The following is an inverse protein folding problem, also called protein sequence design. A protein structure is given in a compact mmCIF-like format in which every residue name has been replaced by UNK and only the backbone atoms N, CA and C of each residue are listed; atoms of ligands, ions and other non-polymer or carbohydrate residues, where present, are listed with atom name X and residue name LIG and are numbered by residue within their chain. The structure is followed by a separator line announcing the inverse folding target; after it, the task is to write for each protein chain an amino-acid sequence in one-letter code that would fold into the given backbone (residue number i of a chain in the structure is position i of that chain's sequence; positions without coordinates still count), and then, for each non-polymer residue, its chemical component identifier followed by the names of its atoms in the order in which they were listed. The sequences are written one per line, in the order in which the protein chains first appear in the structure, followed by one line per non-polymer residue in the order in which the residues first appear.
data_IF_191783505117
#
_entry.id   IF_191783505117
#
_cell.length_a   1.000
_cell.length_b   1.000
_cell.length_c   1.000
_cell.angle_alpha   90.00
_cell.angle_beta   90.00
_cell.angle_gamma   90.00
#
_symmetry.space_group_name_H-M   'P 1'
#
loop_
_entity.id
_entity.type
_entity.pdbx_description
1 polymer ?
#
# COMPACT_ATOMS: atom_id res chain seq x y z
N UNK A 1 -23.46 -19.03 13.98
CA UNK A 1 -22.84 -18.23 13.34
C UNK A 1 -21.68 -17.52 12.94
N UNK A 2 -21.28 -18.49 11.82
CA UNK A 2 -19.93 -17.94 11.95
C UNK A 2 -19.99 -16.13 11.05
N UNK A 3 -19.25 -15.40 11.65
CA UNK A 3 -18.80 -14.16 11.41
C UNK A 3 -17.56 -14.58 10.37
N UNK A 4 -17.30 -14.73 9.14
CA UNK A 4 -15.87 -14.79 8.12
C UNK A 4 -15.23 -13.87 8.21
N UNK A 5 -14.10 -13.67 8.60
CA UNK A 5 -13.03 -13.03 8.74
C UNK A 5 -12.55 -12.66 7.13
N UNK A 6 -13.23 -13.27 6.34
CA UNK A 6 -12.35 -12.88 4.75
C UNK A 6 -13.43 -11.83 3.62
N UNK A 7 -14.29 -10.87 4.39
CA UNK A 7 -14.64 -10.05 3.86
C UNK A 7 -14.17 -9.13 3.19
N UNK A 8 -13.03 -8.93 2.80
CA UNK A 8 -12.02 -8.57 1.58
C UNK A 8 -12.22 -8.86 0.12
N UNK A 9 -13.07 -10.09 -0.29
CA UNK A 9 -13.51 -9.90 -1.25
C UNK A 9 -14.08 -8.78 -2.51
N UNK A 10 -12.25 -8.39 -2.77
CA UNK A 10 -12.23 -8.15 -4.32
C UNK A 10 -13.61 -7.84 -5.38
N UNK A 11 -15.08 -6.93 -4.81
CA UNK A 11 -15.48 -6.61 -5.70
C UNK A 11 -14.66 -5.33 -6.54
N UNK A 12 -14.37 -6.18 -7.98
CA UNK A 12 -13.82 -4.74 -8.88
C UNK A 12 -14.87 -3.48 -8.77
N UNK A 13 -14.44 -2.78 -8.90
CA UNK A 13 -15.39 -1.47 -8.50
C UNK A 13 -15.25 -0.90 -10.08
N UNK A 14 -16.54 -0.91 -11.00
CA UNK A 14 -16.38 -0.51 -12.47
C UNK A 14 -16.35 0.64 -12.49
N UNK A 15 -16.57 1.38 -11.61
CA UNK A 15 -16.63 2.67 -11.14
C UNK A 15 -15.16 3.38 -11.13
N UNK A 16 -14.58 3.00 -10.93
CA UNK A 16 -12.88 3.03 -11.34
C UNK A 16 -12.01 2.92 -12.22
N UNK A 17 -13.04 2.27 -13.51
CA UNK A 17 -12.46 1.83 -14.75
C UNK A 17 -12.25 3.22 -15.42
N UNK A 18 -11.01 3.84 -15.85
CA UNK A 18 -11.11 4.53 -16.70
C UNK A 18 -11.16 4.31 -18.21
N UNK A 19 -12.43 4.67 -18.43
CA UNK A 19 -12.65 4.04 -20.07
C UNK A 19 -11.51 4.18 -21.38
N UNK A 20 -11.26 5.49 -21.19
CA UNK A 20 -9.82 5.45 -22.17
C UNK A 20 -8.88 4.77 -21.69
N UNK A 21 -8.44 4.27 -20.57
CA UNK A 21 -7.33 3.73 -20.22
C UNK A 21 -7.47 2.26 -20.40
N UNK A 22 -8.44 1.61 -20.53
CA UNK A 22 -9.12 0.20 -20.75
C UNK A 22 -9.28 -0.37 -22.12
N UNK A 23 -9.76 0.89 -23.12
CA UNK A 23 -9.50 0.90 -24.56
C UNK A 23 -8.53 0.98 -24.92
N UNK A 24 -7.20 2.16 -24.01
CA UNK A 24 -5.71 2.18 -24.71
C UNK A 24 -5.12 0.92 -24.54
N UNK A 25 -5.37 -0.24 -23.21
CA UNK A 25 -5.11 -1.56 -23.37
C UNK A 25 -5.10 -2.19 -23.76
N UNK A 26 -6.54 -2.49 -23.81
CA UNK A 26 -7.21 -3.62 -25.07
C UNK A 26 -6.52 -3.38 -26.57
N UNK A 27 -6.16 -2.32 -27.21
CA UNK A 27 -5.77 -1.64 -28.39
C UNK A 27 -4.32 -2.14 -28.29
N UNK A 28 -3.32 -1.72 -27.10
CA UNK A 28 -2.15 -2.37 -27.63
C UNK A 28 -1.87 -3.67 -27.14
N UNK A 29 -2.74 -4.35 -26.97
CA UNK A 29 -2.88 -6.25 -26.41
C UNK A 29 -3.13 -6.44 -27.60
N UNK A 30 -3.88 -5.92 -28.50
CA UNK A 30 -4.62 -6.09 -29.94
C UNK A 30 -3.24 -5.66 -30.72
N UNK A 31 -2.94 -4.97 -30.72
CA UNK A 31 -1.79 -4.80 -31.68
C UNK A 31 -0.64 -5.93 -31.27
N UNK A 32 -0.47 -5.92 -30.00
CA UNK A 32 0.58 -7.34 -29.72
C UNK A 32 1.95 -6.03 -29.22
N UNK A 33 1.30 -5.33 -28.35
CA UNK A 33 2.46 -4.88 -27.66
C UNK A 33 2.20 -5.03 -26.04
N UNK A 34 3.47 -5.25 -26.03
CA UNK A 34 4.13 -4.65 -24.08
C UNK A 34 3.26 -3.82 -23.57
N UNK A 35 2.63 -3.80 -22.59
CA UNK A 35 2.44 -2.21 -21.75
C UNK A 35 2.71 -2.32 -20.50
N UNK A 36 3.54 -1.29 -20.11
CA UNK A 36 3.33 -1.15 -18.40
C UNK A 36 2.46 -0.21 -18.24
N UNK A 37 1.76 -0.25 -16.95
CA UNK A 37 0.36 0.07 -15.85
C UNK A 37 1.27 0.99 -15.05
N UNK A 38 1.37 2.23 -14.41
CA UNK A 38 1.97 2.78 -13.10
C UNK A 38 0.87 3.64 -12.54
N UNK A 39 1.35 3.78 -11.26
CA UNK A 39 0.14 4.35 -10.98
C UNK A 39 0.10 4.48 -9.25
N UNK A 40 -0.37 5.12 -8.46
CA UNK A 40 0.00 5.05 -6.83
C UNK A 40 -0.98 4.08 -6.38
N UNK A 41 -0.53 2.97 -5.14
CA UNK A 41 -1.46 2.26 -4.28
C UNK A 41 -2.92 2.38 -4.31
N UNK A 42 -3.74 1.77 -4.79
CA UNK A 42 -5.34 1.77 -4.51
C UNK A 42 -5.71 3.02 -6.01
N UNK A 43 -5.34 3.13 -7.02
CA UNK A 43 -5.79 4.23 -7.81
C UNK A 43 -6.14 3.18 -8.93
N UNK A 44 -6.61 2.05 -9.16
CA UNK A 44 -7.52 1.39 -9.62
C UNK A 44 -6.50 0.35 -10.87
N UNK A 45 -5.14 0.23 -10.82
CA UNK A 45 -4.24 -0.45 -11.57
C UNK A 45 -5.12 -2.32 -11.73
N UNK A 46 -5.03 -3.01 -10.29
CA UNK A 46 -5.85 -4.33 -10.37
C UNK A 46 -7.05 -4.00 -11.04
N UNK A 47 -7.99 -3.46 -11.10
CA UNK A 47 -9.26 -3.29 -11.66
C UNK A 47 -8.93 -3.37 -13.00
N UNK A 48 -8.38 -2.41 -13.63
CA UNK A 48 -7.94 -2.25 -15.06
C UNK A 48 -7.35 -3.34 -15.89
N UNK A 49 -6.68 -4.23 -15.11
CA UNK A 49 -6.40 -5.29 -15.29
C UNK A 49 -6.79 -6.71 -15.69
N UNK A 50 -7.79 -6.67 -14.15
CA UNK A 50 -8.39 -8.00 -14.04
C UNK A 50 -9.74 -7.60 -15.90
N UNK A 51 -10.45 -6.30 -15.59
CA UNK A 51 -11.47 -5.68 -16.30
C UNK A 51 -10.53 -6.16 -17.74
N UNK A 52 -9.55 -5.99 -18.62
CA UNK A 52 -9.07 -6.19 -19.36
C UNK A 52 -9.17 -7.53 -19.49
N UNK A 53 -8.62 -8.60 -18.50
CA UNK A 53 -8.88 -10.01 -18.94
C UNK A 53 -9.93 -10.43 -18.75
N UNK A 54 -11.32 -10.17 -18.30
CA UNK A 54 -12.38 -10.49 -18.28
C UNK A 54 -13.24 -9.93 -19.56
N UNK A 55 -12.82 -9.08 -19.73
CA UNK A 55 -13.81 -8.77 -21.59
C UNK A 55 -13.30 -9.21 -22.66
N UNK A 56 -12.24 -10.69 -22.38
CA UNK A 56 -12.35 -11.18 -24.04
C UNK A 56 -13.15 -11.06 -25.13
N UNK A 57 -14.47 -10.75 -25.06
CA UNK A 57 -15.46 -10.46 -26.44
C UNK A 57 -14.49 -9.32 -27.25
N UNK A 58 -13.77 -8.56 -26.42
CA UNK A 58 -13.01 -6.93 -26.96
C UNK A 58 -11.35 -7.16 -27.82
N UNK A 59 -11.23 -8.57 -27.47
CA UNK A 59 -10.04 -9.07 -27.87
C UNK A 59 -9.84 -10.58 -28.54
N UNK A 60 -10.86 -10.20 -29.23
CA UNK A 60 -10.77 -12.02 -30.15
C UNK A 60 -9.52 -12.68 -30.43
N UNK A 61 -8.58 -12.15 -31.06
CA UNK A 61 -7.37 -12.59 -31.11
C UNK A 61 -6.27 -12.93 -30.41
N UNK A 62 -6.42 -12.30 -28.87
CA UNK A 62 -6.12 -12.55 -27.97
C UNK A 62 -6.45 -12.97 -26.38
N UNK A 63 -5.70 -14.21 -25.91
CA UNK A 63 -5.97 -14.72 -24.33
C UNK A 63 -5.49 -13.93 -23.61
N UNK A 64 -5.84 -12.61 -22.74
CA UNK A 64 -5.38 -11.97 -22.01
C UNK A 64 -5.69 -12.83 -20.44
N UNK A 65 -4.30 -12.82 -19.77
CA UNK A 65 -4.41 -14.13 -18.55
C UNK A 65 -3.80 -12.98 -17.34
N UNK A 66 -5.01 -12.98 -16.45
CA UNK A 66 -4.36 -12.04 -15.21
C UNK A 66 -3.46 -12.79 -14.05
N UNK A 67 -2.68 -12.40 -13.79
CA UNK A 67 -1.97 -13.13 -12.57
C UNK A 67 -1.37 -11.89 -11.72
N UNK A 68 -1.91 -12.33 -10.39
CA UNK A 68 -1.80 -12.12 -9.04
C UNK A 68 -0.51 -12.30 -8.58
N UNK A 69 0.74 -11.39 -8.30
CA UNK A 69 1.61 -11.80 -7.68
C UNK A 69 1.69 -11.59 -6.20
N UNK A 70 0.70 -11.20 -6.00
CA UNK A 70 0.37 -11.14 -4.19
C UNK A 70 0.20 -12.68 -3.87
N UNK A 71 -0.45 -13.74 -4.64
CA UNK A 71 -0.89 -14.73 -4.46
C UNK A 71 0.49 -15.81 -4.47
N UNK A 72 1.72 -15.03 -4.58
CA UNK A 72 3.27 -15.92 -4.59
C UNK A 72 3.43 -16.34 -2.83
N UNK A 73 3.28 -17.73 -2.67
CA UNK A 73 3.49 -18.07 -0.87
C UNK A 73 5.15 -17.67 -0.80
N UNK A 74 5.85 -17.51 -1.25
CA UNK A 74 6.85 -17.14 -1.09
C UNK A 74 7.74 -15.79 -2.50
N UNK A 75 8.34 -15.24 -1.97
CA UNK A 75 9.13 -14.66 -2.80
C UNK A 75 10.36 -15.14 -3.84
N UNK A 76 10.13 -15.97 -4.21
CA UNK A 76 11.23 -17.00 -4.93
C UNK A 76 10.64 -16.84 -6.72
N UNK A 77 11.75 -17.39 -7.56
CA UNK A 77 11.71 -17.47 -8.80
C UNK A 77 10.60 -18.74 -8.87
N UNK A 78 10.91 -19.66 -8.53
CA UNK A 78 9.80 -20.99 -8.10
C UNK A 78 8.30 -20.73 -7.89
N UNK A 79 8.25 -19.58 -6.87
CA UNK A 79 6.50 -19.26 -6.71
C UNK A 79 6.40 -18.30 -7.83
N UNK A 80 6.80 -17.33 -8.17
CA UNK A 80 6.68 -16.93 -9.91
C UNK A 80 5.98 -17.56 -10.91
N UNK A 81 7.17 -18.75 -11.24
CA UNK A 81 6.68 -19.51 -12.09
C UNK A 81 5.27 -20.42 -12.00
N UNK A 82 5.23 -20.30 -10.64
CA UNK A 82 3.90 -21.38 -10.48
C UNK A 82 2.95 -20.78 -10.18
N UNK A 83 2.79 -19.14 -9.88
CA UNK A 83 1.61 -18.89 -9.60
C UNK A 83 1.25 -17.93 -11.06
N UNK A 84 1.98 -18.13 -12.12
CA UNK A 84 1.75 -17.69 -13.47
C UNK A 84 1.12 -18.53 -14.21
N UNK A 85 1.73 -20.14 -14.37
CA UNK A 85 1.48 -21.11 -14.81
C UNK A 85 0.17 -21.62 -14.38
N UNK A 86 -0.64 -21.67 -12.82
CA UNK A 86 -1.99 -21.66 -12.45
C UNK A 86 -2.60 -20.44 -12.77
N UNK A 87 -2.35 -19.26 -13.10
CA UNK A 87 -3.18 -18.38 -13.56
C UNK A 87 -3.50 -19.14 -15.40
N UNK A 88 -2.25 -19.50 -15.89
CA UNK A 88 -2.63 -19.87 -17.41
C UNK A 88 -3.63 -20.67 -17.21
N UNK A 89 -3.41 -21.92 -15.91
CA UNK A 89 -4.32 -22.92 -16.69
C UNK A 89 -5.48 -22.66 -16.49
N UNK A 90 -6.08 -21.90 -15.31
CA UNK A 90 -7.07 -21.58 -14.92
C UNK A 90 -7.84 -20.97 -16.27
N UNK A 91 -7.50 -19.80 -16.83
CA UNK A 91 -7.71 -19.28 -17.95
C UNK A 91 -8.36 -20.15 -19.25
N UNK A 92 -7.38 -21.31 -19.45
CA UNK A 92 -7.58 -22.41 -20.36
C UNK A 92 -9.13 -23.49 -20.18
N UNK A 93 -9.03 -23.93 -18.58
CA UNK A 93 -9.64 -24.97 -18.06
C UNK A 93 -10.84 -24.66 -18.82
N UNK A 94 -11.48 -23.75 -18.46
CA UNK A 94 -12.98 -23.24 -18.96
C UNK A 94 -13.37 -23.13 -20.70
N UNK A 95 -12.29 -23.59 -21.24
CA UNK A 95 -12.50 -23.26 -22.99
C UNK A 95 -12.52 -25.08 -23.25
N UNK A 96 -13.95 -25.14 -24.53
CA UNK A 96 -13.87 -25.95 -24.70
C UNK A 96 -13.03 -26.66 -25.96
N UNK A 97 -12.68 -27.85 -26.13
CA UNK A 97 -12.00 -28.61 -27.20
C UNK A 97 -10.23 -28.20 -26.80
N UNK A 98 -10.10 -28.44 -25.14
CA UNK A 98 -8.84 -27.76 -24.83
C UNK A 98 -8.54 -28.76 -24.25
N UNK A 99 -8.78 -29.98 -23.61
CA UNK A 99 -8.14 -31.08 -22.64
C UNK A 99 -7.10 -31.51 -22.81
N UNK A 100 -6.44 -31.83 -24.13
CA UNK A 100 -4.98 -31.88 -24.24
C UNK A 100 -4.32 -31.20 -23.49
N UNK A 101 -4.05 -29.89 -23.93
CA UNK A 101 -3.39 -28.79 -23.76
C UNK A 101 -3.33 -28.86 -22.44
N UNK A 102 -4.50 -28.87 -21.38
CA UNK A 102 -4.76 -28.71 -20.21
C UNK A 102 -4.01 -29.70 -19.10
N UNK A 103 -4.16 -30.85 -19.64
CA UNK A 103 -3.64 -31.89 -19.10
C UNK A 103 -2.10 -31.92 -19.11
N UNK A 104 -1.77 -31.37 -20.59
CA UNK A 104 -0.08 -31.14 -20.92
C UNK A 104 0.81 -30.24 -19.74
N UNK A 105 -0.13 -29.01 -19.70
CA UNK A 105 0.08 -28.09 -18.96
C UNK A 105 -0.31 -28.55 -17.53
N UNK A 106 -0.73 -29.45 -17.04
CA UNK A 106 -0.90 -29.79 -16.02
C UNK A 106 0.10 -30.26 -15.34
N UNK A 107 1.26 -31.82 -16.23
CA UNK A 107 2.21 -31.87 -16.11
C UNK A 107 3.13 -31.41 -15.79
N UNK A 108 3.24 -30.13 -16.73
CA UNK A 108 4.01 -29.10 -16.59
C UNK A 108 4.36 -28.06 -15.07
N UNK A 109 3.14 -27.54 -15.15
CA UNK A 109 2.74 -27.12 -13.96
C UNK A 109 3.14 -27.55 -12.53
N UNK A 110 2.86 -29.08 -12.23
CA UNK A 110 3.44 -30.35 -11.31
C UNK A 110 4.89 -30.42 -11.04
N UNK A 111 5.49 -30.05 -12.65
CA UNK A 111 7.13 -29.88 -12.66
C UNK A 111 7.58 -28.64 -11.99
N UNK A 112 6.53 -27.26 -12.07
CA UNK A 112 7.39 -26.55 -11.39
C UNK A 112 7.05 -26.68 -9.74
N UNK A 113 6.09 -27.11 -9.02
CA UNK A 113 5.80 -27.18 -8.24
C UNK A 113 6.82 -28.20 -7.55
N UNK A 114 6.99 -29.34 -7.83
CA UNK A 114 7.84 -29.85 -7.46
C UNK A 114 9.23 -30.28 -7.72
N UNK A 115 9.60 -28.80 -8.41
CA UNK A 115 10.98 -28.85 -8.86
C UNK A 115 12.17 -28.68 -7.16
N UNK A 116 12.88 -29.72 -7.13
CA UNK A 116 14.21 -29.17 -6.37
C UNK A 116 15.18 -29.00 -6.93
N UNK A 117 15.22 -29.06 -8.11
CA UNK A 117 16.94 -28.55 -8.69
C UNK A 117 16.51 -27.01 -9.68
N UNK A 118 17.52 -26.13 -8.96
CA UNK A 118 17.22 -24.73 -9.50
C UNK A 118 17.17 -24.68 -11.23
N UNK A 119 17.32 -25.75 -11.41
CA UNK A 119 16.94 -25.76 -13.57
C UNK A 119 15.56 -26.12 -13.78
N UNK A 120 14.72 -26.96 -12.89
CA UNK A 120 13.34 -27.54 -13.16
C UNK A 120 12.61 -26.36 -13.49
N UNK A 121 12.15 -25.87 -12.70
CA UNK A 121 10.95 -25.10 -12.51
C UNK A 121 11.03 -23.84 -13.64
N UNK A 122 12.25 -23.46 -14.31
CA UNK A 122 12.41 -22.36 -15.27
C UNK A 122 12.11 -22.96 -16.62
N UNK A 123 12.59 -24.55 -16.12
CA UNK A 123 12.48 -25.31 -18.03
C UNK A 123 10.77 -25.68 -17.77
N UNK A 124 10.45 -26.50 -16.75
CA UNK A 124 8.72 -26.87 -17.08
C UNK A 124 8.11 -25.58 -17.15
N UNK A 125 8.15 -24.38 -16.78
CA UNK A 125 7.82 -22.91 -17.02
C UNK A 125 7.92 -22.88 -18.20
N UNK A 126 9.05 -22.56 -19.10
CA UNK A 126 9.17 -22.30 -20.51
C UNK A 126 8.73 -22.78 -21.32
N UNK A 127 8.65 -24.65 -21.22
CA UNK A 127 7.75 -25.81 -21.99
C UNK A 127 6.46 -25.63 -22.15
N UNK A 128 5.78 -24.54 -20.98
CA UNK A 128 4.35 -24.29 -20.35
C UNK A 128 4.06 -23.29 -21.24
N UNK A 129 4.75 -22.12 -21.01
CA UNK A 129 4.62 -21.00 -22.04
C UNK A 129 4.48 -21.14 -23.55
N UNK A 130 5.73 -22.00 -24.11
CA UNK A 130 5.74 -22.36 -25.16
C UNK A 130 4.93 -23.57 -25.78
N UNK A 131 4.24 -24.31 -25.06
CA UNK A 131 3.18 -25.43 -25.37
C UNK A 131 1.52 -24.53 -25.22
N UNK A 132 1.72 -23.52 -24.75
CA UNK A 132 0.26 -22.77 -25.02
C UNK A 132 0.47 -21.84 -26.13
N UNK A 133 1.80 -21.35 -26.21
CA UNK A 133 1.58 -20.34 -27.74
C UNK A 133 1.66 -21.05 -28.92
N UNK A 134 2.50 -22.50 -28.99
CA UNK A 134 2.26 -22.82 -30.02
C UNK A 134 1.22 -23.59 -30.45
N UNK A 135 0.13 -23.89 -29.53
CA UNK A 135 -1.58 -24.80 -29.33
C UNK A 135 -2.42 -23.51 -29.74
N UNK A 136 -2.19 -22.62 -29.49
CA UNK A 136 -3.58 -21.46 -29.50
C UNK A 136 -3.32 -20.43 -30.75
N UNK A 137 -4.19 -20.30 -31.44
CA UNK A 137 -3.96 -19.98 -32.56
C UNK A 137 -4.43 -18.19 -32.06
N UNK A 138 -3.89 -17.89 -31.19
CA UNK A 138 -3.91 -16.73 -30.64
C UNK A 138 -2.87 -15.98 -29.72
N UNK A 139 -2.82 -14.73 -29.62
CA UNK A 139 -1.75 -13.98 -28.89
C UNK A 139 -2.27 -14.82 -27.41
N UNK A 140 -0.84 -14.42 -26.48
CA UNK A 140 -1.32 -14.91 -25.45
C UNK A 140 -0.59 -13.50 -24.33
N UNK A 141 -1.40 -12.52 -23.77
CA UNK A 141 -0.61 -11.63 -22.90
C UNK A 141 -0.65 -12.15 -21.55
N UNK A 142 0.12 -12.02 -20.71
CA UNK A 142 0.37 -12.40 -19.33
C UNK A 142 0.07 -10.93 -18.69
N UNK A 143 -0.95 -10.99 -17.86
CA UNK A 143 -1.17 -9.22 -16.76
C UNK A 143 -0.14 -9.13 -16.06
N UNK A 144 0.29 -8.87 -15.84
CA UNK A 144 1.41 -9.37 -13.91
C UNK A 144 0.78 -7.40 -13.02
N UNK A 145 0.37 -8.24 -12.05
CA UNK A 145 -0.54 -7.40 -11.09
C UNK A 145 -0.04 -7.31 -9.58
N UNK A 146 0.35 -6.30 -9.26
CA UNK A 146 1.16 -6.16 -8.39
C UNK A 146 2.84 -6.78 -7.97
N UNK A 147 3.40 -6.65 -9.72
CA UNK A 147 4.17 -6.71 -10.03
C UNK A 147 5.58 -6.08 -8.88
N UNK A 148 5.56 -4.98 -8.47
CA UNK A 148 6.69 -4.25 -7.77
C UNK A 148 7.69 -5.00 -6.86
N UNK A 149 7.40 -6.04 -5.90
CA UNK A 149 8.36 -6.69 -5.12
C UNK A 149 8.76 -8.12 -6.22
N UNK A 150 7.74 -8.78 -7.05
CA UNK A 150 8.82 -9.91 -8.02
C UNK A 150 9.66 -8.96 -8.74
N UNK A 151 9.59 -7.55 -9.12
CA UNK A 151 10.92 -6.90 -10.02
C UNK A 151 12.06 -7.04 -9.34
N UNK A 152 11.64 -6.20 -8.19
CA UNK A 152 12.81 -5.62 -7.17
C UNK A 152 13.71 -7.09 -6.69
N UNK A 153 12.95 -8.27 -6.23
CA UNK A 153 13.69 -9.39 -5.47
C UNK A 153 14.07 -10.46 -6.31
N UNK A 154 13.03 -10.85 -7.10
CA UNK A 154 13.38 -11.73 -7.63
C UNK A 154 15.11 -12.26 -8.48
N UNK A 155 15.77 -13.36 -9.00
CA UNK A 155 16.82 -12.83 -9.97
C UNK A 155 16.61 -12.39 -11.58
N UNK A 156 17.52 -11.88 -11.69
CA UNK A 156 17.52 -10.92 -13.11
C UNK A 156 17.83 -11.96 -14.02
N UNK A 157 17.83 -12.67 -14.06
CA UNK A 157 17.57 -13.82 -14.99
C UNK A 157 16.04 -14.25 -15.42
N UNK A 158 15.36 -14.35 -14.77
CA UNK A 158 13.80 -14.36 -14.30
C UNK A 158 13.43 -13.55 -15.81
N UNK A 159 13.90 -12.09 -15.49
CA UNK A 159 13.52 -11.17 -16.53
C UNK A 159 14.27 -11.81 -18.42
N UNK A 160 15.57 -11.70 -18.07
CA UNK A 160 15.84 -11.91 -19.35
C UNK A 160 15.17 -13.75 -19.96
N UNK A 161 14.62 -14.23 -19.09
CA UNK A 161 14.25 -15.72 -19.56
C UNK A 161 12.75 -15.13 -19.89
N UNK A 162 12.10 -14.81 -19.67
CA UNK A 162 10.67 -13.69 -20.28
C UNK A 162 10.99 -13.17 -21.35
N UNK A 163 11.91 -12.23 -21.21
CA UNK A 163 12.42 -11.63 -22.85
C UNK A 163 12.60 -12.40 -23.86
N UNK A 164 13.39 -13.37 -23.31
CA UNK A 164 13.56 -13.96 -24.64
C UNK A 164 12.59 -14.99 -25.09
N UNK A 165 11.66 -15.31 -24.06
CA UNK A 165 10.08 -16.34 -24.64
C UNK A 165 9.89 -15.21 -25.70
N UNK A 166 9.41 -13.78 -25.45
CA UNK A 166 8.56 -12.49 -25.86
C UNK A 166 9.41 -12.98 -27.31
N UNK A 167 10.95 -12.73 -27.66
CA UNK A 167 11.76 -12.57 -28.34
C UNK A 167 11.57 -13.88 -29.79
N UNK A 168 11.42 -15.11 -28.53
CA UNK A 168 10.75 -16.29 -29.51
C UNK A 168 9.54 -16.74 -30.00
N UNK A 169 8.65 -15.71 -29.29
CA UNK A 169 7.34 -15.90 -29.56
C UNK A 169 6.07 -14.63 -29.80
N UNK A 170 6.62 -14.10 -30.79
CA UNK A 170 5.85 -12.65 -31.13
C UNK A 170 4.49 -12.49 -30.67
N UNK A 171 3.88 -13.66 -30.68
CA UNK A 171 2.39 -13.77 -30.20
C UNK A 171 2.39 -13.85 -28.64
N UNK A 172 3.44 -13.75 -27.94
CA UNK A 172 3.49 -13.79 -26.01
C UNK A 172 4.04 -12.24 -25.70
N UNK A 173 2.90 -10.99 -25.46
CA UNK A 173 3.03 -10.12 -24.48
C UNK A 173 3.01 -10.11 -23.13
N UNK A 174 3.62 -9.02 -22.62
CA UNK A 174 2.77 -9.07 -21.23
C UNK A 174 2.49 -7.40 -20.76
N UNK A 175 2.02 -7.58 -19.87
CA UNK A 175 1.68 -6.12 -19.19
C UNK A 175 1.63 -6.08 -17.67
N UNK A 176 2.18 -5.53 -17.24
CA UNK A 176 2.71 -5.35 -15.61
C UNK A 176 2.40 -3.95 -15.17
N UNK A 177 1.55 -4.15 -13.70
CA UNK A 177 1.21 -2.70 -12.93
C UNK A 177 2.02 -2.72 -11.63
N UNK A 178 2.31 -1.62 -11.39
CA UNK A 178 3.23 -1.34 -11.07
C UNK A 178 3.40 0.09 -10.15
N UNK A 179 3.80 0.30 -8.46
CA UNK A 179 4.35 1.78 -8.90
C UNK A 179 4.90 3.25 -9.39
N UNK A 180 5.76 2.80 -10.02
CA UNK A 180 6.63 3.10 -10.89
C UNK A 180 7.21 2.78 -12.13
N UNK A 181 7.64 3.31 -13.24
CA UNK A 181 8.14 2.77 -14.52
C UNK A 181 9.39 1.29 -13.93
N UNK A 182 9.67 0.29 -14.05
CA UNK A 182 10.05 -0.66 -14.03
C UNK A 182 11.46 -0.36 -14.29
N UNK A 183 12.32 0.57 -15.34
CA UNK A 183 13.03 0.88 -15.22
C UNK A 183 14.00 2.34 -14.02
N UNK A 184 12.89 2.17 -13.35
CA UNK A 184 13.02 3.15 -12.48
C UNK A 184 13.08 2.78 -11.22
N UNK A 185 12.76 1.40 -11.14
CA UNK A 185 13.71 0.57 -9.91
C UNK A 185 13.98 -0.44 -9.77
N UNK A 186 15.29 -1.12 -10.97
CA UNK A 186 16.04 -1.75 -11.12
C UNK A 186 16.40 -1.19 -12.44
N UNK A 187 18.16 -1.29 -12.02
CA UNK A 187 19.07 -1.66 -13.00
C UNK A 187 20.26 -2.12 -13.47
N UNK A 188 20.28 -3.41 -12.99
CA UNK A 188 21.03 -4.54 -13.68
C UNK A 188 20.49 -4.74 -14.76
N UNK A 189 21.56 -5.33 -16.21
CA UNK A 189 21.41 -5.25 -17.10
C UNK A 189 20.76 -6.33 -17.62
N UNK A 190 20.40 -7.35 -16.72
CA UNK A 190 19.22 -8.59 -17.18
C UNK A 190 18.31 -8.09 -17.02
N UNK A 191 17.65 -6.88 -16.17
CA UNK A 191 16.39 -6.70 -16.19
C UNK A 191 15.51 -5.57 -16.85
N UNK A 192 16.77 -5.10 -17.54
CA UNK A 192 17.00 -3.91 -18.45
C UNK A 192 16.61 -4.34 -19.85
N UNK A 193 17.18 -5.62 -20.44
CA UNK A 193 16.53 -5.64 -21.60
C UNK A 193 15.15 -6.34 -21.86
N UNK A 194 14.20 -6.42 -20.32
CA UNK A 194 12.99 -6.77 -20.28
C UNK A 194 12.12 -5.51 -20.01
N UNK A 195 12.60 -4.68 -19.39
CA UNK A 195 12.35 -3.03 -19.39
C UNK A 195 12.16 -2.32 -20.95
N UNK A 196 12.86 -2.48 -21.60
CA UNK A 196 12.83 -2.11 -23.09
C UNK A 196 11.32 -2.22 -23.66
N UNK A 197 10.53 -3.94 -23.57
CA UNK A 197 9.67 -4.08 -24.05
C UNK A 197 8.47 -3.36 -23.49
N UNK A 198 8.51 -2.47 -22.90
CA UNK A 198 7.60 -1.54 -22.41
C UNK A 198 7.63 0.28 -22.55
N UNK A 199 8.91 0.50 -23.53
CA UNK A 199 8.99 1.73 -23.22
C UNK A 199 7.93 2.51 -24.64
N UNK A 200 7.47 1.77 -25.37
CA UNK A 200 6.47 2.01 -26.85
C UNK A 200 5.12 2.54 -25.65
N UNK A 201 4.33 1.33 -25.04
CA UNK A 201 3.10 1.99 -24.34
C UNK A 201 3.03 2.08 -22.81
N UNK A 202 2.97 3.49 -21.95
CA UNK A 202 3.32 3.32 -21.02
C UNK A 202 1.88 4.33 -20.43
N UNK A 203 0.89 3.38 -20.00
CA UNK A 203 -0.31 4.03 -19.28
C UNK A 203 0.07 4.54 -17.42
N UNK A 204 -0.60 5.35 -17.26
CA UNK A 204 -0.66 5.82 -15.90
C UNK A 204 -1.87 6.36 -15.31
N UNK A 205 -1.67 5.70 -14.42
CA UNK A 205 -3.09 5.48 -13.41
C UNK A 205 -2.81 7.13 -12.27
N UNK A 206 -3.98 7.84 -12.71
CA UNK A 206 -4.12 8.99 -11.63
C UNK A 206 -5.22 9.00 -10.69
N UNK A 207 -5.29 10.24 -10.08
CA UNK A 207 -6.33 10.57 -9.09
C UNK A 207 -8.08 10.47 -10.33
N UNK A 208 -9.08 9.67 -9.88
CA UNK A 208 -9.85 10.31 -10.41
C UNK A 208 -10.57 11.94 -10.61
N UNK A 209 -11.09 11.87 -11.39
CA UNK A 209 -11.90 13.53 -11.72
C UNK A 209 -12.71 14.12 -10.76
N UNK A 210 -13.02 15.16 -10.78
CA UNK A 210 -14.27 15.63 -10.05
C UNK A 210 -14.95 14.84 -10.86
N UNK A 211 -15.75 14.48 -11.54
CA UNK A 211 -16.62 13.91 -11.92
C UNK A 211 -16.61 12.67 -11.93
N UNK A 212 -15.51 12.05 -12.25
CA UNK A 212 -15.65 10.45 -11.51
C UNK A 212 -15.79 10.34 -9.78
N UNK A 213 -15.34 10.88 -9.03
CA UNK A 213 -15.03 11.60 -7.43
C UNK A 213 -16.71 11.47 -7.25
N UNK A 214 -17.50 12.33 -7.91
CA UNK A 214 -19.28 12.29 -7.84
C UNK A 214 -20.24 11.51 -8.16
N UNK A 215 -19.82 10.32 -9.09
CA UNK A 215 -20.17 9.03 -9.64
C UNK A 215 -20.05 8.29 -9.05
N UNK A 216 -18.78 7.88 -8.76
CA UNK A 216 -18.42 6.69 -7.29
C UNK A 216 -19.09 6.74 -6.06
N UNK A 217 -18.90 8.31 -5.47
CA UNK A 217 -19.39 8.67 -4.12
C UNK A 217 -20.86 8.20 -3.97
N UNK A 218 -21.84 8.67 -5.18
CA UNK A 218 -23.06 8.46 -5.29
C UNK A 218 -23.46 6.90 -5.74
N UNK A 219 -22.73 6.56 -6.17
CA UNK A 219 -23.20 4.94 -6.67
C UNK A 219 -22.75 4.36 -5.09
N UNK A 220 -21.82 4.48 -4.82
CA UNK A 220 -21.74 3.70 -3.42
C UNK A 220 -22.72 4.21 -1.99
N UNK A 221 -22.74 5.36 -2.34
CA UNK A 221 -24.04 5.90 -1.03
C UNK A 221 -25.65 5.91 -1.27
N UNK A 222 -25.59 5.14 -2.78
CA UNK A 222 -26.92 4.32 -2.95
C UNK A 222 -27.12 3.46 -2.97
N UNK A 223 -26.05 2.24 -2.95
CA UNK A 223 -25.99 1.12 -2.28
C UNK A 223 -25.84 0.94 -1.00
N UNK A 224 -25.42 1.66 -0.33
CA UNK A 224 -25.96 1.84 1.40
C UNK A 224 -27.37 2.68 1.58
N UNK A 225 -27.67 2.88 0.53
CA UNK A 225 -29.22 3.81 0.86
C UNK A 225 -29.72 5.01 1.07
N UNK A 226 -28.15 5.51 1.18
CA UNK A 226 -28.24 7.22 1.22
C UNK A 226 -27.68 7.90 -0.06
N UNK A 227 -28.43 9.30 0.17
CA UNK A 227 -28.27 10.22 -1.39
C UNK A 227 -27.11 11.42 -0.66
N UNK A 228 -26.18 11.56 -1.37
CA UNK A 228 -25.56 12.56 -1.25
C UNK A 228 -25.95 14.11 -1.58
N UNK A 229 -25.37 15.19 -1.14
CA UNK A 229 -25.59 16.40 -1.56
C UNK A 229 -24.57 16.73 -2.27
N UNK A 230 -24.56 17.98 -3.17
CA UNK A 230 -23.01 18.43 -3.25
C UNK A 230 -22.65 19.25 -2.45
N UNK A 231 -22.91 19.28 -1.31
CA UNK A 231 -21.93 19.64 -0.04
C UNK A 231 -21.03 18.41 0.48
N UNK A 232 -21.52 16.98 0.22
CA UNK A 232 -21.11 15.97 0.40
C UNK A 232 -19.94 15.56 -0.13
N UNK A 233 -20.41 15.46 -1.48
CA UNK A 233 -19.52 15.37 -3.03
C UNK A 233 -18.64 16.48 -2.53
N UNK A 234 -18.56 17.68 -2.61
CA UNK A 234 -17.65 18.69 -2.35
C UNK A 234 -16.90 18.73 -1.00
N UNK A 235 -17.44 18.19 0.28
CA UNK A 235 -16.23 17.80 1.60
C UNK A 235 -15.29 16.63 0.86
N UNK A 236 -15.84 15.25 -0.03
CA UNK A 236 -15.37 14.35 -0.16
C UNK A 236 -14.08 14.67 -1.30
N UNK A 237 -14.30 15.31 -2.15
CA UNK A 237 -13.40 16.02 -3.23
C UNK A 237 -12.51 16.44 -2.10
N UNK A 238 -12.56 17.14 -0.60
CA UNK A 238 -11.63 18.37 -0.50
C UNK A 238 -10.83 17.11 0.72
N UNK A 239 -11.77 16.20 1.01
CA UNK A 239 -10.84 15.60 1.62
C UNK A 239 -9.59 14.27 1.47
N UNK A 240 -10.30 14.12 -0.24
CA UNK A 240 -9.62 12.57 -0.59
C UNK A 240 -8.57 13.40 -1.58
N UNK A 241 -9.17 14.63 -2.26
CA UNK A 241 -7.93 15.20 -3.16
C UNK A 241 -8.22 13.98 -4.34
N UNK A 242 -9.17 12.94 -4.70
CA UNK A 242 -9.68 11.93 -5.09
C UNK A 242 -9.31 10.77 -5.82
N UNK A 243 -8.22 10.46 -4.65
CA UNK A 243 -7.74 9.18 -4.65
C UNK A 243 -9.30 7.85 -4.10
N UNK A 244 -8.80 7.23 -4.48
CA UNK A 244 -10.13 6.17 -4.58
C UNK A 244 -10.31 5.61 -3.62
N UNK A 245 -8.80 4.81 -2.84
CA UNK A 245 -8.89 3.97 -1.68
C UNK A 245 -9.66 5.14 -0.68
N UNK A 246 -9.13 6.19 -0.39
CA UNK A 246 -9.41 7.58 0.55
C UNK A 246 -10.61 8.10 0.22
N UNK A 247 -11.26 7.68 -0.78
CA UNK A 247 -12.72 8.68 -1.05
C UNK A 247 -13.91 7.20 -1.04
N UNK A 248 -13.24 6.08 -1.03
CA UNK A 248 -14.20 4.74 -0.34
C UNK A 248 -14.02 4.71 0.79
N UNK A 249 -13.18 4.88 1.87
CA UNK A 249 -12.99 4.76 3.14
C UNK A 249 -13.93 6.19 3.94
N UNK A 250 -13.97 7.02 3.04
CA UNK A 250 -14.29 8.63 3.39
C UNK A 250 -16.04 8.33 3.27
N UNK A 251 -16.56 7.97 1.90
CA UNK A 251 -18.17 7.94 1.50
C UNK A 251 -18.76 6.92 2.71
N UNK A 252 -17.59 6.12 2.89
CA UNK A 252 -18.61 4.69 3.69
C UNK A 252 -18.82 5.50 5.45
N UNK A 253 -17.91 6.57 6.01
CA UNK A 253 -17.66 7.01 6.97
C UNK A 253 -19.32 7.92 6.90
N UNK A 254 -18.78 8.60 5.94
CA UNK A 254 -19.94 10.18 6.04
C UNK A 254 -21.42 9.56 6.00
N UNK A 255 -21.71 8.56 4.73
CA UNK A 255 -22.99 7.93 4.50
C UNK A 255 -23.35 7.32 6.51
N UNK A 256 -22.53 7.02 7.07
CA UNK A 256 -22.95 6.81 8.35
C UNK A 256 -23.29 8.10 9.25
N UNK A 257 -22.64 8.65 8.99
CA UNK A 257 -22.58 10.07 10.08
C UNK A 257 -24.12 11.50 9.34
N UNK A 258 -24.38 10.92 8.17
CA UNK A 258 -25.33 12.58 7.56
C UNK A 258 -26.33 11.42 7.33
N UNK A 259 -26.73 10.17 7.94
CA UNK A 259 -27.74 9.90 7.69
C UNK A 259 -28.75 10.14 8.39
N UNK A 260 -30.19 10.66 7.86
CA UNK A 260 -30.76 10.56 9.35
C UNK A 260 -30.80 12.64 9.93
N UNK A 261 -29.57 13.22 9.37
CA UNK A 261 -28.88 14.48 9.68
C UNK A 261 -30.09 15.60 9.43
N UNK A 262 -30.47 16.56 10.47
CA UNK A 262 -31.61 17.10 9.69
C UNK A 262 -30.37 18.71 8.95
N UNK A 263 -30.94 18.99 7.97
CA UNK A 263 -30.16 20.07 7.17
C UNK A 263 -29.80 21.10 8.18
N UNK A 264 -29.65 21.38 9.03
CA UNK A 264 -29.51 22.61 10.08
C UNK A 264 -28.29 22.30 10.99
N UNK A 265 -28.33 20.76 10.66
CA UNK A 265 -27.04 20.35 11.41
C UNK A 265 -25.49 19.86 10.74
N UNK A 266 -26.12 19.76 9.56
CA UNK A 266 -25.53 18.96 8.38
C UNK A 266 -24.06 19.63 8.46
N UNK A 267 -23.67 20.65 8.54
CA UNK A 267 -22.25 21.43 9.02
C UNK A 267 -21.71 20.64 9.87
N UNK A 268 -22.43 20.78 11.15
CA UNK A 268 -21.58 20.49 12.33
C UNK A 268 -21.11 18.57 11.95
N UNK A 269 -22.17 17.99 11.88
CA UNK A 269 -22.02 16.44 11.38
C UNK A 269 -20.60 16.44 10.63
N UNK A 270 -20.45 17.20 9.10
CA UNK A 270 -19.49 17.11 7.96
C UNK A 270 -17.56 17.60 9.07
N UNK A 271 -17.85 18.70 10.18
CA UNK A 271 -16.87 19.05 11.13
C UNK A 271 -16.72 18.07 11.77
N UNK A 272 -17.24 17.46 12.51
CA UNK A 272 -17.08 16.01 13.00
C UNK A 272 -16.50 15.26 12.82
N UNK A 273 -17.57 14.77 11.63
CA UNK A 273 -16.51 13.86 10.39
C UNK A 273 -14.91 13.96 10.03
N UNK A 274 -14.61 14.92 9.79
CA UNK A 274 -13.16 15.12 9.65
C UNK A 274 -12.20 14.77 10.37
N UNK A 275 -12.66 15.01 11.95
CA UNK A 275 -11.96 14.60 13.05
C UNK A 275 -11.85 12.80 12.96
N UNK A 276 -12.94 12.66 12.67
CA UNK A 276 -12.80 11.20 12.32
C UNK A 276 -12.33 10.74 11.72
N UNK A 277 -12.56 11.26 10.58
CA UNK A 277 -11.43 10.60 9.37
C UNK A 277 -9.78 10.86 9.65
N UNK A 278 -9.51 11.44 10.31
CA UNK A 278 -8.04 11.65 10.44
C UNK A 278 -7.53 10.31 11.03
N UNK A 279 -8.28 10.56 12.29
CA UNK A 279 -8.29 9.23 13.27
C UNK A 279 -8.25 7.89 13.10
N UNK A 280 -8.75 8.11 11.72
CA UNK A 280 -9.57 6.13 11.12
C UNK A 280 -8.19 5.40 10.53
N UNK A 281 -8.03 4.16 11.05
CA UNK A 281 -7.15 3.77 11.17
C UNK A 281 -7.04 3.02 9.55
N UNK A 282 -8.26 2.75 8.91
CA UNK A 282 -8.27 2.43 7.58
C UNK A 282 -7.44 3.44 6.80
N UNK A 283 -8.26 4.66 7.00
CA UNK A 283 -7.61 6.34 5.92
C UNK A 283 -5.96 6.32 6.54
N UNK A 284 -5.51 6.38 7.38
CA UNK A 284 -4.23 6.75 8.24
C UNK A 284 -3.51 5.61 7.43
N UNK A 285 -3.75 4.23 7.06
CA UNK A 285 -3.22 3.41 6.20
C UNK A 285 -3.08 3.32 5.05
N UNK A 286 -4.00 3.88 4.28
CA UNK A 286 -3.76 4.31 2.63
C UNK A 286 -3.01 5.40 2.60
N UNK A 287 -3.02 6.56 3.60
CA UNK A 287 -2.01 7.65 3.47
C UNK A 287 -0.49 7.37 3.98
N UNK A 288 -0.20 6.24 4.61
CA UNK A 288 1.02 5.93 5.05
C UNK A 288 1.80 4.97 3.63
N UNK A 289 0.35 4.07 3.22
CA UNK A 289 1.19 3.76 1.37
C UNK A 289 1.65 4.42 0.49
N UNK A 290 0.36 5.15 0.45
CA UNK A 290 1.00 6.59 -0.31
C UNK A 290 1.99 7.46 0.00
N UNK A 291 2.53 7.89 1.28
CA UNK A 291 3.96 8.36 1.77
C UNK A 291 4.69 7.24 1.54
N UNK A 292 4.57 6.52 1.68
CA UNK A 292 6.14 5.39 1.46
C UNK A 292 6.82 4.92 0.01
N UNK A 293 5.58 5.67 -0.96
CA UNK A 293 5.70 5.43 -2.08
C UNK A 293 6.21 6.73 -2.65
N UNK A 294 6.60 7.77 -1.80
CA UNK A 294 7.40 9.06 -2.62
C UNK A 294 8.74 8.91 -2.27
N UNK A 295 9.28 8.90 -3.28
CA UNK A 295 10.76 9.61 -2.95
C UNK A 295 11.51 10.23 -1.95
N UNK A 296 12.99 10.14 -1.21
CA UNK A 296 12.88 11.14 0.11
C UNK A 296 12.97 12.35 -0.32
N UNK A 297 13.26 12.94 -1.76
CA UNK A 297 13.07 14.18 -2.06
C UNK A 297 11.55 14.69 -2.61
N UNK A 298 10.79 13.72 -2.75
CA UNK A 298 8.90 14.45 -3.20
C UNK A 298 8.98 14.78 -1.73
N UNK A 299 8.89 13.41 -0.68
CA UNK A 299 8.74 13.64 0.76
C UNK A 299 9.17 14.95 1.29
N UNK A 300 10.69 15.34 1.07
CA UNK A 300 11.13 16.97 1.06
C UNK A 300 10.27 18.24 0.90
N UNK A 301 10.39 17.87 -0.56
CA UNK A 301 9.36 18.86 -1.38
C UNK A 301 7.48 19.12 -0.38
N UNK A 302 7.28 18.13 -0.27
CA UNK A 302 5.73 17.98 0.39
C UNK A 302 5.84 18.60 1.71
N UNK A 303 6.79 18.79 2.38
CA UNK A 303 7.18 19.54 3.78
C UNK A 303 7.41 20.51 3.25
N UNK A 304 7.94 21.31 2.39
CA UNK A 304 8.24 22.35 1.84
C UNK A 304 6.87 22.93 1.31
N UNK A 305 6.51 22.54 0.86
CA UNK A 305 4.96 22.97 0.27
C UNK A 305 3.70 23.10 1.17
N UNK A 306 3.80 21.85 2.65
CA UNK A 306 3.12 22.37 3.64
C UNK A 306 3.18 22.83 4.38
N UNK A 307 4.76 23.48 4.85
CA UNK A 307 5.31 24.80 5.23
C UNK A 307 5.32 26.05 4.95
N UNK A 308 5.11 26.31 3.42
CA UNK A 308 4.99 27.54 2.82
C UNK A 308 6.50 28.36 2.48
N UNK A 309 7.33 27.03 2.32
CA UNK A 309 8.76 27.56 2.01
C UNK A 309 8.82 26.85 0.56
N UNK A 310 8.38 27.09 -0.50
CA UNK A 310 8.29 26.84 -1.71
C UNK A 310 9.21 27.65 -2.52
N UNK A 311 10.16 28.14 -1.56
CA UNK A 311 11.15 29.35 -2.59
C UNK A 311 12.03 28.88 -3.90
N UNK A 312 12.73 26.84 -3.53
CA UNK A 312 13.40 26.64 -4.24
C UNK A 312 12.72 24.97 -4.04
N UNK A 313 12.02 25.01 -5.16
CA UNK A 313 10.98 23.74 -5.64
C UNK A 313 11.80 23.09 -7.22
N UNK A 314 12.55 22.60 -7.50
CA UNK A 314 13.22 21.40 -8.54
C UNK A 314 11.37 20.82 -9.28
N UNK A 315 11.77 21.62 -10.59
CA UNK A 315 10.43 21.59 -11.27
C UNK A 315 10.25 20.14 -11.41
N UNK A 316 11.44 19.48 -11.58
CA UNK A 316 10.71 17.72 -12.08
C UNK A 316 10.15 17.34 -10.82
N UNK A 317 10.32 17.25 -9.43
CA UNK A 317 9.57 16.94 -8.39
C UNK A 317 8.26 17.67 -8.42
N UNK A 318 7.96 18.69 -8.53
CA UNK A 318 6.61 19.22 -8.76
C UNK A 318 5.96 18.75 -9.67
N UNK A 319 6.52 18.41 -11.23
CA UNK A 319 5.61 17.50 -12.01
C UNK A 319 5.77 15.68 -11.69
N UNK A 320 6.23 15.46 -10.91
CA UNK A 320 6.69 14.01 -10.89
C UNK A 320 5.03 14.36 -9.76
N UNK A 321 5.18 14.78 -8.62
CA UNK A 321 4.17 14.99 -7.64
C UNK A 321 2.26 15.36 -8.13
N UNK A 322 2.75 16.27 -9.45
CA UNK A 322 1.58 16.63 -9.90
C UNK A 322 1.03 15.30 -10.87
N UNK A 323 1.92 14.76 -11.86
CA UNK A 323 1.28 13.47 -12.49
C UNK A 323 0.85 12.86 -11.55
N UNK A 324 1.77 12.32 -9.92
CA UNK A 324 0.87 11.83 -9.25
C UNK A 324 -0.39 11.92 -8.81
N UNK A 325 -0.82 13.24 -9.07
CA UNK A 325 -1.92 13.88 -8.87
C UNK A 325 -1.94 14.27 -6.92
N UNK A 326 -1.27 14.65 -6.65
CA UNK A 326 -0.68 14.68 -4.63
C UNK A 326 -0.58 16.28 -4.78
N UNK A 327 0.10 17.03 -5.60
CA UNK A 327 0.23 18.33 -6.02
C UNK A 327 -1.20 19.17 -7.14
N UNK A 328 -1.48 20.01 -6.85
CA UNK A 328 -2.32 21.06 -7.61
C UNK A 328 -1.79 22.82 -7.69
N UNK A 329 -1.87 23.60 -8.21
CA UNK A 329 -1.95 24.52 -8.04
C UNK A 329 -2.74 25.25 -7.42
N UNK A 330 -2.47 26.18 -6.75
CA UNK A 330 -3.56 26.70 -5.27
C UNK A 330 -4.44 28.23 -6.01
N UNK A 331 -5.34 28.43 -6.54
CA UNK A 331 -6.11 29.16 -6.96
C UNK A 331 -5.74 30.72 -6.21
N UNK A 332 -5.80 31.62 -7.08
CA UNK A 332 -6.20 33.40 -6.30
C UNK A 332 -4.86 34.14 -5.92
N UNK A 333 -3.44 33.26 -6.16
CA UNK A 333 -2.15 34.30 -5.83
C UNK A 333 -1.43 35.07 -6.73
N UNK A 334 -1.15 35.92 -6.98
CA UNK A 334 -0.14 36.73 -7.94
C UNK A 334 1.64 35.76 -8.14
N UNK A 335 1.85 34.66 -7.43
CA UNK A 335 2.70 34.15 -7.77
C UNK A 335 2.18 32.63 -7.79
N UNK A 336 2.44 31.45 -8.43
CA UNK A 336 1.95 29.91 -8.67
C UNK A 336 2.08 29.81 -7.36
N UNK A 337 1.20 29.44 -6.19
CA UNK A 337 1.12 28.43 -4.97
C UNK A 337 1.39 27.08 -5.38
N UNK A 338 1.68 26.32 -4.56
CA UNK A 338 1.71 24.56 -4.93
C UNK A 338 0.75 24.08 -3.25
N UNK A 339 -0.15 23.33 -3.47
CA UNK A 339 -1.08 22.79 -2.41
C UNK A 339 -1.32 21.34 -2.73
N UNK A 340 -0.98 20.95 -1.85
CA UNK A 340 -1.97 19.31 -1.44
C UNK A 340 -3.39 18.72 -1.97
N UNK A 341 -3.58 18.04 -2.65
CA UNK A 341 -4.46 17.63 -3.75
C UNK A 341 -5.96 17.48 -2.23
N UNK A 342 -5.56 16.67 -1.58
CA UNK A 342 -6.79 16.06 -0.31
C UNK A 342 -5.64 16.49 1.10
N UNK A 343 -6.79 17.40 1.84
CA UNK A 343 -6.61 17.38 3.14
C UNK A 343 -6.45 16.06 4.02
N UNK A 344 -6.49 14.74 3.99
CA UNK A 344 -6.26 13.49 4.60
C UNK A 344 -4.84 13.33 4.88
N UNK A 345 -4.79 13.57 3.05
CA UNK A 345 -3.01 12.94 3.15
C UNK A 345 -2.34 14.33 3.70
N UNK A 346 -2.56 15.51 3.52
CA UNK A 346 -1.96 16.54 3.98
C UNK A 346 -1.68 16.49 5.85
N UNK A 347 -2.98 16.49 6.45
CA UNK A 347 -2.90 16.37 7.51
C UNK A 347 -2.28 14.63 7.75
N UNK A 348 -1.77 13.60 7.21
CA UNK A 348 -0.59 12.80 7.43
C UNK A 348 0.84 13.37 7.43
N UNK A 349 1.00 13.79 6.18
CA UNK A 349 2.13 14.39 5.67
C UNK A 349 2.40 15.20 6.41
N UNK A 350 1.62 16.30 7.36
CA UNK A 350 2.33 17.07 8.38
C UNK A 350 2.39 15.99 9.72
N UNK A 351 2.14 15.44 10.27
CA UNK A 351 2.77 14.19 11.46
C UNK A 351 3.69 13.97 11.30
N UNK A 352 3.81 13.17 9.81
CA UNK A 352 5.00 12.66 9.51
C UNK A 352 6.20 13.97 9.49
N UNK A 353 6.40 14.96 9.42
CA UNK A 353 7.44 15.82 9.54
C UNK A 353 7.50 16.26 11.11
N UNK A 354 6.82 15.76 11.80
CA UNK A 354 6.86 15.56 13.53
C UNK A 354 7.95 14.35 13.64
N UNK A 355 7.68 13.16 13.20
CA UNK A 355 8.54 12.12 13.29
C UNK A 355 9.78 11.99 12.59
N UNK A 356 10.13 12.38 11.07
CA UNK A 356 11.48 12.67 11.00
C UNK A 356 11.94 13.99 11.26
N UNK A 357 11.91 14.83 11.91
CA UNK A 357 12.30 15.83 13.18
C UNK A 357 13.77 14.45 13.68
N UNK A 358 14.97 14.73 13.59
CA UNK A 358 15.19 14.04 14.56
C UNK A 358 15.20 14.29 16.08
N UNK A 359 14.59 13.37 16.69
CA UNK A 359 14.22 13.11 17.74
C UNK A 359 15.39 13.67 18.56
N UNK A 360 14.80 14.51 20.02
CA UNK A 360 16.31 15.21 20.51
C UNK A 360 16.79 13.95 21.08
N UNK A 361 17.83 13.96 21.43
CA UNK A 361 18.64 12.88 22.51
C UNK A 361 17.49 12.68 23.79
N UNK A 362 17.60 11.03 23.95
CA UNK A 362 16.24 10.92 25.34
C UNK A 362 15.62 9.83 24.73
N UNK A 363 14.41 9.49 25.21
CA UNK A 363 13.00 8.04 25.18
C UNK A 363 11.92 9.39 24.63
N UNK A 364 11.31 8.90 23.37
CA UNK A 364 10.50 9.13 22.91
C UNK A 364 9.45 8.21 22.67
N UNK A 365 8.07 8.64 22.30
CA UNK A 365 6.68 7.23 22.51
C UNK A 365 6.02 7.85 21.26
N UNK A 366 5.84 7.24 20.33
CA UNK A 366 4.24 7.48 19.76
C UNK A 366 3.58 6.79 19.72
N UNK A 367 2.59 7.44 20.93
CA UNK A 367 0.89 6.59 21.21
C UNK A 367 0.38 5.78 20.21
N UNK A 368 0.45 6.80 18.94
CA UNK A 368 -0.42 6.22 17.99
C UNK A 368 -0.18 4.87 17.41
N UNK A 369 1.31 5.42 16.83
CA UNK A 369 2.17 4.37 16.36
C UNK A 369 2.10 3.02 17.10
N UNK A 370 2.55 3.38 18.18
CA UNK A 370 2.89 2.33 19.06
C UNK A 370 4.59 2.10 19.24
N UNK A 371 4.77 2.87 18.57
CA UNK A 371 6.86 2.92 18.46
C UNK A 371 7.26 3.70 19.49
N UNK A 372 8.58 3.05 19.64
CA UNK A 372 9.50 3.74 20.44
C UNK A 372 10.98 3.99 20.26
N UNK A 373 11.28 5.15 20.23
CA UNK A 373 12.78 5.19 19.82
C UNK A 373 13.65 5.93 21.09
N UNK A 374 14.91 5.68 21.36
CA UNK A 374 16.13 6.50 22.35
C UNK A 374 16.95 6.78 21.46
N UNK A 375 17.22 7.92 21.96
CA UNK A 375 18.35 8.73 20.99
C UNK A 375 18.77 8.41 19.30
N UNK A 376 17.49 8.47 19.36
CA UNK A 376 16.73 8.44 17.99
C UNK A 376 16.53 7.04 17.16
N UNK A 377 17.28 6.18 17.77
CA UNK A 377 17.02 4.32 17.10
C UNK A 377 15.95 4.07 17.99
N UNK A 378 15.31 3.16 16.98
CA UNK A 378 13.70 2.47 17.05
C UNK A 378 14.56 1.17 17.96
N UNK A 379 13.25 1.57 19.11
CA UNK A 379 13.33 0.02 20.40
C UNK A 379 13.65 -1.34 19.75
N UNK A 380 13.91 -2.00 20.44
CA UNK A 380 13.05 -3.29 20.13
C UNK A 380 11.41 -3.54 20.75
N UNK A 381 10.47 -4.21 19.31
CA UNK A 381 9.17 -4.42 20.24
C UNK A 381 9.42 -4.91 21.82
N UNK A 382 8.12 -3.69 22.52
CA UNK A 382 8.16 -4.13 24.05
C UNK A 382 6.91 -5.00 24.16
N UNK A 383 6.99 -5.44 25.03
CA UNK A 383 5.67 -6.45 25.41
C UNK A 383 4.48 -5.17 26.02
N UNK A 384 3.45 -5.70 26.20
CA UNK A 384 2.29 -4.80 26.54
C UNK A 384 2.76 -4.11 28.11
N UNK A 385 2.97 -5.59 28.77
CA UNK A 385 3.24 -4.75 30.09
C UNK A 385 4.37 -3.34 30.41
N UNK A 386 5.86 -3.88 29.59
CA UNK A 386 6.67 -3.08 28.78
C UNK A 386 6.30 -1.45 28.93
N UNK A 387 5.56 -1.52 27.65
CA UNK A 387 4.70 -0.72 26.92
C UNK A 387 3.87 -0.07 27.69
N UNK A 388 3.12 -0.57 28.80
CA UNK A 388 1.93 0.48 30.04
C UNK A 388 3.03 1.33 30.92
N UNK A 389 4.11 0.25 31.05
CA UNK A 389 5.30 0.72 32.20
C UNK A 389 5.93 2.08 31.71
N UNK A 390 6.07 1.87 30.14
CA UNK A 390 6.73 3.39 29.77
C UNK A 390 5.93 4.46 29.63
N UNK A 391 4.47 3.98 29.26
CA UNK A 391 3.37 4.74 28.83
C UNK A 391 3.09 5.74 30.67
N UNK A 392 3.30 4.97 31.61
CA UNK A 392 3.28 5.95 32.54
C UNK A 392 4.50 6.61 33.03
N UNK A 393 5.46 6.32 32.64
CA UNK A 393 6.94 6.96 33.16
C UNK A 393 6.78 8.31 32.05
N UNK A 394 6.91 8.15 30.79
CA UNK A 394 7.05 9.08 29.73
C UNK A 394 5.79 10.25 30.13
N UNK A 395 4.68 9.79 30.63
CA UNK A 395 3.26 10.97 31.11
C UNK A 395 3.67 11.72 31.82
N UNK A 396 4.59 11.30 32.45
CA UNK A 396 5.21 11.85 33.91
C UNK A 396 6.77 12.03 33.93
N UNK A 397 7.55 12.25 32.54
CA UNK A 397 8.81 12.76 32.69
C UNK A 397 8.74 13.66 33.52
N UNK A 398 10.35 13.18 34.29
CA UNK A 398 11.24 13.94 35.55
C UNK A 398 10.50 13.59 37.02
N UNK A 399 9.06 13.31 37.03
CA UNK A 399 8.17 12.86 38.09
C UNK A 399 8.67 11.68 38.83
N UNK A 400 8.40 10.78 40.02
CA UNK A 400 8.56 9.93 40.79
C UNK A 400 7.23 9.17 40.42
N UNK A 401 7.22 7.89 39.89
CA UNK A 401 5.94 6.83 40.09
C UNK A 401 6.48 6.30 41.10
N UNK A 402 5.61 6.16 42.55
CA UNK A 402 5.60 4.75 43.08
C UNK A 402 4.88 3.73 42.71
N UNK A 403 5.02 2.39 43.63
CA UNK A 403 4.70 1.35 43.65
C UNK A 403 3.27 1.42 43.36
N UNK A 404 2.50 2.01 43.59
CA UNK A 404 0.75 1.77 44.21
C UNK A 404 0.29 1.92 42.47
N UNK A 405 0.48 3.88 41.70
CA UNK A 405 0.91 4.07 40.65
C UNK A 405 1.29 3.17 39.33
N UNK A 406 2.78 2.65 40.07
CA UNK A 406 3.06 1.65 38.62
C UNK A 406 2.05 0.45 38.74
N UNK A 407 1.61 -0.68 39.18
CA UNK A 407 0.96 -1.74 39.58
C UNK A 407 -0.71 -1.23 39.21
N UNK A 408 -1.21 -0.24 39.20
CA UNK A 408 -2.16 0.33 38.66
C UNK A 408 -2.03 0.51 37.38
N UNK A 409 -1.30 1.13 36.79
CA UNK A 409 -0.97 1.56 35.80
C UNK A 409 -1.07 0.07 34.70
N UNK A 410 -0.19 -0.87 35.06
CA UNK A 410 0.62 -1.73 34.44
C UNK A 410 -0.10 -3.19 34.58
N UNK A 411 -0.98 -3.42 35.23
CA UNK A 411 -2.16 -4.91 35.76
C UNK A 411 -3.05 -4.43 35.97
N UNK A 412 -3.70 -2.93 36.46
CA UNK A 412 -5.08 -2.68 36.97
C UNK A 412 -5.15 -2.52 38.24
N UNK A 413 -6.01 -2.04 39.02
CA UNK A 413 -6.49 -1.70 40.36
C UNK A 413 -6.76 -2.92 41.32
N UNK A 414 -6.94 -3.97 40.86
CA UNK A 414 -7.34 -5.59 41.32
C UNK A 414 -6.31 -5.77 41.90
N UNK A 415 -5.10 -5.68 41.38
CA UNK A 415 -3.81 -6.11 41.62
C UNK A 415 -2.87 -5.37 42.47
N UNK A 416 -3.09 -4.70 43.37
CA UNK A 416 -2.83 -3.62 44.18
C UNK A 416 -1.91 -4.68 45.30
N UNK A 417 -2.99 -5.35 45.80
CA UNK A 417 -2.19 -6.57 47.16
C UNK A 417 -1.49 -7.85 46.49
N UNK A 418 -1.58 -8.29 45.14
CA UNK A 418 -0.81 -9.51 44.61
C UNK A 418 0.34 -9.44 44.06
N UNK A 419 0.58 -7.69 43.87
CA UNK A 419 1.93 -7.74 42.82
C UNK A 419 2.94 -7.25 43.73
N UNK A 420 3.93 -8.34 44.11
CA UNK A 420 5.37 -7.97 44.81
C UNK A 420 6.31 -6.84 44.19
N UNK A 421 7.04 -6.53 44.99
CA UNK A 421 8.21 -5.56 44.43
C UNK A 421 9.09 -6.42 43.56
N UNK A 422 9.31 -7.41 44.11
CA UNK A 422 10.33 -8.64 42.46
C UNK A 422 9.96 -8.65 41.40
N UNK A 423 8.41 -8.68 41.28
CA UNK A 423 7.54 -8.23 40.33
C UNK A 423 7.77 -6.76 38.68
N UNK A 424 7.95 -6.03 39.49
CA UNK A 424 8.23 -4.14 39.38
C UNK A 424 9.41 -4.49 39.10
N UNK A 425 10.68 -5.08 39.86
CA UNK A 425 11.82 -5.09 39.64
C UNK A 425 12.37 -5.84 38.11
N UNK A 426 11.48 -6.92 37.85
CA UNK A 426 12.05 -7.85 36.53
C UNK A 426 11.43 -6.91 35.34
N UNK A 427 10.08 -6.27 35.75
CA UNK A 427 9.32 -5.75 34.73
C UNK A 427 10.50 -4.27 34.03
N UNK A 428 10.76 -3.65 35.12
CA UNK A 428 12.09 -2.64 34.96
C UNK A 428 13.49 -3.06 34.41
N UNK A 429 13.78 -3.90 35.10
CA UNK A 429 14.63 -4.73 34.30
C UNK A 429 15.07 -5.59 33.10
N UNK A 430 13.77 -5.63 32.33
CA UNK A 430 13.75 -6.13 30.85
C UNK A 430 13.40 -4.77 29.97
N UNK A 431 12.32 -3.70 30.67
CA UNK A 431 12.78 -2.34 29.81
C UNK A 431 13.47 -1.87 29.77
N UNK A 432 14.67 -1.86 31.01
CA UNK A 432 16.14 -1.11 30.56
C UNK A 432 16.68 -1.58 29.72
N UNK A 433 16.52 -3.48 29.66
CA UNK A 433 17.40 -4.09 28.48
C UNK A 433 17.27 -3.87 27.30
N UNK A 434 16.18 -2.91 26.50
CA UNK A 434 15.89 -2.58 25.46
C UNK A 434 15.71 -1.32 25.15
N UNK A 435 15.80 -0.11 26.28
CA UNK A 435 15.81 1.07 26.22
C UNK A 435 17.47 1.81 26.63
N UNK A 436 18.15 1.07 27.47
CA UNK A 436 19.23 1.65 27.99
C UNK A 436 20.39 0.76 27.32
N UNK A 437 21.81 1.73 26.62
CA UNK A 437 22.50 0.80 26.25
C UNK A 437 23.43 0.43 27.49
N UNK A 438 23.46 0.48 28.68
CA UNK A 438 23.46 -0.30 29.82
C UNK A 438 22.61 -0.32 31.03
N UNK A 439 21.97 -1.58 30.53
CA UNK A 439 21.19 -2.00 32.02
C UNK A 439 21.49 -1.22 33.44
N UNK A 440 22.79 -1.89 33.59
CA UNK A 440 23.07 -1.84 35.18
C UNK A 440 23.91 -0.51 35.28
N UNK A 441 23.81 0.60 34.91
CA UNK A 441 24.12 2.24 34.69
C UNK A 441 23.12 2.88 33.64
N UNK A 442 21.91 3.16 34.41
CA UNK A 442 20.83 3.36 33.24
C UNK A 442 20.95 4.89 33.51
N UNK A 443 20.56 5.02 32.33
CA UNK A 443 20.37 6.96 32.19
C UNK A 443 18.81 7.44 32.21
N UNK A 444 17.85 6.67 31.94
CA UNK A 444 16.76 6.94 31.42
C UNK A 444 15.99 6.68 32.45
N UNK A 445 15.71 5.48 32.74
CA UNK A 445 14.97 4.62 33.66
C UNK A 445 15.64 4.90 35.36
N UNK A 446 15.24 5.49 35.84
CA UNK A 446 16.49 5.94 37.38
C UNK A 446 15.59 5.05 38.49
N UNK A 447 15.96 4.29 39.01
CA UNK A 447 15.64 3.99 40.48
C UNK A 447 15.87 4.96 41.74
N UNK A 448 14.58 5.35 42.37
CA UNK A 448 14.54 6.47 43.34
C UNK A 448 14.76 5.11 45.06
N UNK A 449 15.63 4.91 45.37
CA UNK A 449 15.34 4.29 46.46
C UNK A 449 14.67 4.39 47.63
N UNK A 450 13.64 3.47 47.57
CA UNK A 450 12.56 3.51 49.00
C UNK A 450 11.52 4.56 48.42
N UNK A 451 11.41 4.76 47.25
CA UNK A 451 9.83 6.05 46.46
C UNK A 451 9.54 5.37 44.93
N UNK A 452 10.62 4.24 44.48
CA UNK A 452 9.67 4.18 43.09
C UNK A 452 11.00 4.62 41.95
N UNK A 453 10.40 4.54 40.38
CA UNK A 453 10.87 4.52 39.83
C UNK A 453 10.87 6.20 38.64
N UNK A 454 11.15 6.60 38.16
CA UNK A 454 11.09 7.89 37.03
C UNK A 454 12.42 7.77 36.04
N UNK A 455 11.35 8.35 34.93
CA UNK A 455 12.36 8.25 33.50
C UNK A 455 12.79 9.67 33.66
N UNK A 456 13.79 10.06 33.42
CA UNK A 456 15.01 10.91 33.15
C UNK A 456 14.31 11.99 32.28
N UNK A 457 14.21 13.03 32.13
CA UNK A 457 14.32 14.00 30.41
C UNK A 457 15.61 14.20 30.25
N UNK A 458 15.94 13.93 29.13
CA UNK A 458 17.55 13.90 28.36
C UNK A 458 18.40 14.76 28.79
#
# INVERSE_FOLDING_TARGET
MSVDPFLFETMTDPIFLHSDLLTALQEALAEGDCCSVTGLSNVGKSTLLREAAERQAALPETLAVYVDCNLMLALTDQAFYEVTLRAVLNAVRNRRGQAELVSRLEALYRGVVEAERPIAAPLNFNEGIALLCESLNRRVALLFDEFDDPFEQLDGRVFLNLRALHDRYEALVYVTATGAPLAERRHDAEAGEFCELFVGHQLVLGMLSDELVRHAATAWAEEDGATLTEADVQFLLTQTGGHPGLLRAATRLLVRVVAGVPSGAHQQALNLLREQLESNLVIRSECAKLWRQLSTQEQDLMFDVLGERADKTSPALVESLTSKGLLRPAGGSRRPSLQVSGQLFAAYARQQRHTRQPLPGGVHVDVDAGEVWVDGERVPTLTDLEYRLLLLLYGRIGKICDKYQIVEAVWGQDYIDEVDDARIEKLVSRLRGKIERDAANPRYLITVRGRGYKLASA
#
